data_IF_723913271400
#
_entry.id   IF_723913271400
#
_cell.length_a   1.000
_cell.length_b   1.000
_cell.length_c   1.000
_cell.angle_alpha   90.00
_cell.angle_beta   90.00
_cell.angle_gamma   90.00
#
_symmetry.space_group_name_H-M   'P 1'
#
loop_
_entity.id
_entity.type
_entity.pdbx_description
1 polymer ?
#
# COMPACT_ATOMS: atom_id res chain seq x y z
N UNK A 1 13.55 11.06 -28.73
CA UNK A 1 12.47 11.61 -28.19
C UNK A 1 11.11 11.56 -27.00
N UNK A 2 12.02 10.58 -26.29
CA UNK A 2 10.60 9.73 -25.06
C UNK A 2 11.43 9.85 -23.63
N UNK A 3 12.45 10.41 -23.83
CA UNK A 3 13.59 11.06 -22.37
C UNK A 3 12.47 11.40 -21.70
N UNK A 4 12.40 13.01 -21.99
CA UNK A 4 12.26 13.76 -21.69
C UNK A 4 10.43 13.79 -20.72
N UNK A 5 9.96 12.55 -21.16
CA UNK A 5 8.58 12.28 -20.43
C UNK A 5 8.12 12.05 -19.49
N UNK A 6 9.32 11.34 -18.68
CA UNK A 6 9.27 10.20 -17.37
C UNK A 6 9.34 10.84 -15.89
N UNK A 7 9.68 12.66 -16.68
CA UNK A 7 10.05 12.65 -14.93
C UNK A 7 8.80 13.29 -14.16
N UNK A 8 7.82 13.24 -14.12
CA UNK A 8 5.98 13.56 -13.34
C UNK A 8 5.86 11.57 -12.93
N UNK A 9 6.33 10.82 -12.92
CA UNK A 9 5.13 10.01 -12.72
C UNK A 9 6.31 8.97 -11.43
N UNK A 10 5.25 8.65 -10.47
CA UNK A 10 5.82 8.25 -9.64
C UNK A 10 5.55 6.39 -9.90
N UNK A 11 4.71 6.02 -10.26
CA UNK A 11 4.40 4.53 -10.88
C UNK A 11 4.87 4.50 -12.21
N UNK A 12 5.74 4.24 -12.80
CA UNK A 12 5.90 4.02 -14.32
C UNK A 12 6.33 2.43 -14.55
N UNK A 13 5.44 1.48 -15.04
CA UNK A 13 5.46 -0.32 -15.35
C UNK A 13 5.60 -0.46 -16.85
N UNK A 14 6.14 -0.79 -17.53
CA UNK A 14 6.12 -1.19 -18.53
C UNK A 14 6.28 -2.78 -19.13
N UNK A 15 5.01 -3.04 -19.66
CA UNK A 15 5.20 -4.45 -19.95
C UNK A 15 5.89 -5.88 -18.91
N UNK A 16 5.03 -5.33 -17.86
CA UNK A 16 5.39 -6.77 -16.45
C UNK A 16 4.38 -7.63 -16.53
N UNK A 17 5.06 -8.85 -16.06
CA UNK A 17 4.01 -10.06 -16.67
C UNK A 17 4.72 -10.65 -16.87
N UNK A 18 3.26 -12.39 -17.27
CA UNK A 18 3.90 -13.28 -18.20
C UNK A 18 3.66 -12.57 -19.91
N UNK A 19 4.20 -13.44 -20.42
CA UNK A 19 4.21 -13.16 -22.02
C UNK A 19 2.99 -13.45 -22.66
N UNK A 20 2.18 -13.45 -21.86
CA UNK A 20 0.79 -13.63 -22.09
C UNK A 20 -0.25 -12.66 -21.98
N UNK A 21 0.21 -11.87 -21.05
CA UNK A 21 -0.51 -10.79 -19.94
C UNK A 21 0.36 -10.16 -19.18
N UNK A 22 0.42 -8.72 -20.40
CA UNK A 22 1.02 -7.49 -19.41
C UNK A 22 0.79 -6.89 -18.86
N UNK A 23 1.30 -6.05 -18.18
CA UNK A 23 0.69 -4.60 -17.42
C UNK A 23 1.47 -3.80 -17.50
N UNK A 24 0.41 -2.62 -17.69
CA UNK A 24 1.31 -1.55 -18.36
C UNK A 24 0.20 -0.07 -17.64
N UNK A 25 1.11 0.74 -16.82
CA UNK A 25 0.52 1.54 -16.01
C UNK A 25 1.51 2.66 -16.10
N UNK A 26 1.30 3.72 -15.63
CA UNK A 26 2.11 4.90 -15.22
C UNK A 26 0.78 5.54 -14.55
N UNK A 27 1.65 6.21 -12.79
CA UNK A 27 0.41 6.82 -12.07
C UNK A 27 1.60 8.48 -11.28
N UNK A 28 0.11 8.93 -11.24
CA UNK A 28 0.85 10.50 -10.99
C UNK A 28 0.60 10.52 -9.08
N UNK A 29 1.24 11.54 -8.26
CA UNK A 29 0.44 12.04 -7.47
C UNK A 29 -0.72 12.18 -7.66
N UNK A 30 -2.11 11.72 -6.87
CA UNK A 30 -3.37 11.74 -6.40
C UNK A 30 -4.11 10.47 -7.14
N UNK A 31 -3.31 9.81 -8.14
CA UNK A 31 -4.13 9.07 -8.83
C UNK A 31 -4.66 7.46 -8.02
N UNK A 32 -5.57 7.47 -8.19
CA UNK A 32 -5.91 5.97 -8.00
C UNK A 32 -5.61 5.04 -9.17
N UNK A 33 -5.34 3.48 -8.94
CA UNK A 33 -5.02 2.61 -9.92
C UNK A 33 -6.02 1.17 -9.68
N UNK A 34 -6.97 0.66 -10.13
CA UNK A 34 -7.21 -0.08 -9.95
C UNK A 34 -7.11 -1.70 -10.72
N UNK A 35 -6.54 -2.58 -10.51
CA UNK A 35 -5.96 -3.98 -11.08
C UNK A 35 -6.73 -5.11 -10.78
N UNK A 36 -7.90 -5.35 -11.96
CA UNK A 36 -8.64 -6.48 -11.23
C UNK A 36 -7.84 -7.86 -12.19
N UNK A 37 -7.85 -8.63 -11.47
CA UNK A 37 -7.36 -10.14 -11.81
C UNK A 37 -7.54 -11.32 -10.94
N UNK A 38 -7.22 -12.27 -10.91
CA UNK A 38 -6.98 -13.81 -10.45
C UNK A 38 -6.24 -13.32 -9.06
N UNK A 39 -6.25 -13.77 -7.86
CA UNK A 39 -5.59 -13.78 -6.89
C UNK A 39 -4.15 -14.14 -6.75
N UNK A 40 -3.62 -14.94 -7.40
CA UNK A 40 -2.50 -15.22 -7.59
C UNK A 40 -1.73 -14.16 -8.48
N UNK A 41 -2.44 -13.52 -9.63
CA UNK A 41 -1.86 -12.87 -10.46
C UNK A 41 -1.92 -11.38 -9.54
N UNK A 42 -2.64 -10.88 -8.99
CA UNK A 42 -2.73 -9.92 -8.33
C UNK A 42 -1.70 -9.65 -6.87
N UNK A 43 -1.68 -10.95 -6.87
CA UNK A 43 -1.05 -11.53 -5.27
C UNK A 43 0.89 -11.20 -6.26
N UNK A 44 1.10 -11.68 -7.40
CA UNK A 44 2.48 -11.73 -8.15
C UNK A 44 2.26 -9.98 -8.61
N UNK A 45 1.44 -9.46 -8.86
CA UNK A 45 1.72 -8.10 -9.17
C UNK A 45 2.41 -6.91 -8.01
N UNK A 46 1.20 -7.41 -6.32
CA UNK A 46 1.66 -6.83 -5.32
C UNK A 46 3.46 -6.96 -5.14
N UNK A 47 3.80 -8.22 -5.49
CA UNK A 47 5.19 -8.33 -4.87
C UNK A 47 5.88 -7.59 -5.31
N UNK A 48 5.84 -7.23 -7.40
CA UNK A 48 6.64 -6.78 -7.84
C UNK A 48 6.30 -5.52 -7.85
N UNK A 49 5.23 -4.41 -7.35
CA UNK A 49 5.27 -3.35 -6.91
C UNK A 49 6.03 -2.96 -5.83
N UNK A 50 5.71 -3.90 -5.05
CA UNK A 50 6.65 -3.66 -3.44
C UNK A 50 7.97 -4.09 -3.76
N UNK A 51 8.92 -4.27 -4.79
CA UNK A 51 10.09 -4.80 -4.72
C UNK A 51 10.10 -5.63 -3.99
N UNK A 52 9.60 -6.82 -4.03
CA UNK A 52 9.43 -8.15 -3.39
C UNK A 52 10.42 -9.32 -4.06
N UNK A 53 9.81 -9.13 -5.26
CA UNK A 53 9.60 -9.92 -5.80
C UNK A 53 10.27 -9.32 -8.06
N UNK A 54 11.48 -9.52 -8.43
CA UNK A 54 11.35 -9.24 -9.56
C UNK A 54 10.48 -9.54 -10.85
N UNK A 55 9.90 -8.44 -11.88
CA UNK A 55 9.29 -9.31 -12.89
C UNK A 55 10.12 -10.00 -13.65
N UNK A 56 9.22 -10.96 -14.08
CA UNK A 56 9.72 -12.35 -14.72
C UNK A 56 9.98 -11.23 -16.57
N UNK A 57 9.66 -10.45 -16.58
CA UNK A 57 9.52 -9.34 -18.13
C UNK A 57 9.13 -7.89 -18.07
N UNK A 58 9.50 -7.11 -18.58
CA UNK A 58 9.46 -6.16 -18.85
C UNK A 58 10.32 -5.00 -17.76
N UNK A 59 9.92 -4.00 -17.33
CA UNK A 59 10.48 -2.48 -16.47
C UNK A 59 9.76 -2.26 -15.61
N UNK A 60 9.95 -1.97 -14.53
CA UNK A 60 9.59 -1.11 -13.12
C UNK A 60 10.53 -0.06 -12.86
N UNK A 61 9.84 1.09 -13.19
CA UNK A 61 10.24 2.52 -12.16
C UNK A 61 9.37 2.67 -11.10
N UNK A 62 9.76 3.29 -10.18
CA UNK A 62 9.04 3.25 -8.83
C UNK A 62 9.82 4.75 -8.48
N UNK A 63 9.17 5.85 -8.59
CA UNK A 63 10.04 7.31 -8.09
C UNK A 63 11.21 7.57 -8.70
N UNK A 64 10.74 7.17 -10.54
CA UNK A 64 11.87 7.01 -11.56
C UNK A 64 12.95 6.22 -11.36
N UNK A 65 12.82 5.33 -10.09
CA UNK A 65 14.20 4.14 -9.89
C UNK A 65 13.65 2.73 -10.12
N UNK A 66 14.32 1.94 -10.19
CA UNK A 66 14.15 0.34 -11.01
C UNK A 66 14.68 -0.05 -9.24
N UNK A 67 13.77 -0.61 -8.44
CA UNK A 67 13.95 -1.38 -7.36
C UNK A 67 15.05 -2.41 -7.55
N UNK A 68 15.15 -3.23 -8.59
CA UNK A 68 15.84 -4.42 -9.02
C UNK A 68 17.38 -4.19 -9.53
N UNK A 69 17.78 -2.79 -9.85
CA UNK A 69 18.99 -2.34 -9.90
C UNK A 69 19.93 -2.26 -8.98
N UNK A 70 19.14 -2.36 -7.57
CA UNK A 70 19.73 -1.68 -6.32
C UNK A 70 20.19 -2.86 -5.50
N UNK A 71 20.99 -2.83 -4.61
CA UNK A 71 21.54 -3.85 -3.49
C UNK A 71 20.40 -4.36 -2.47
N UNK A 72 20.23 -5.41 -2.16
CA UNK A 72 19.03 -5.75 -0.91
C UNK A 72 18.71 -4.48 0.15
N UNK A 73 19.98 -4.00 0.73
CA UNK A 73 19.76 -3.04 1.94
C UNK A 73 19.32 -1.83 1.16
N UNK A 74 20.07 -1.17 -0.14
CA UNK A 74 19.05 -0.04 -0.52
C UNK A 74 17.56 -0.26 -1.18
N UNK A 75 17.58 -1.59 -1.54
CA UNK A 75 16.11 -1.64 -1.87
C UNK A 75 15.25 -1.73 -0.74
N UNK A 76 15.56 -2.03 0.71
CA UNK A 76 14.69 -2.54 1.95
C UNK A 76 14.63 -1.17 2.22
N UNK A 77 15.65 -0.31 2.24
CA UNK A 77 15.72 0.87 2.87
C UNK A 77 14.76 2.03 1.97
N UNK A 78 14.60 1.78 0.20
CA UNK A 78 13.61 2.40 -0.79
C UNK A 78 12.29 2.13 -0.30
N UNK A 79 11.88 0.60 -0.24
CA UNK A 79 10.58 0.33 0.35
C UNK A 79 10.15 1.11 1.70
N UNK A 80 11.24 0.63 2.88
CA UNK A 80 10.60 1.61 3.79
C UNK A 80 10.35 2.86 3.67
N UNK A 81 10.99 4.07 3.07
CA UNK A 81 10.96 5.28 2.86
C UNK A 81 9.93 5.91 1.84
N UNK A 82 9.42 4.87 0.58
CA UNK A 82 8.52 5.11 -0.07
C UNK A 82 7.73 4.54 -0.34
N UNK A 83 7.04 3.12 -0.17
CA UNK A 83 6.34 2.50 -0.33
C UNK A 83 5.28 2.04 0.98
N UNK A 84 4.19 1.92 1.27
CA UNK A 84 3.22 1.96 1.99
C UNK A 84 2.32 0.52 1.27
N UNK A 85 2.41 -0.61 1.77
CA UNK A 85 1.56 -1.92 1.71
C UNK A 85 0.93 -2.37 2.47
N UNK A 86 -0.28 -2.63 1.89
CA UNK A 86 -0.78 -3.48 2.65
C UNK A 86 -1.96 -4.78 1.74
N UNK A 87 -0.78 -6.24 2.25
CA UNK A 87 -1.40 -7.09 1.76
C UNK A 87 -2.92 -8.01 2.39
N UNK A 88 -3.10 -9.02 1.41
CA UNK A 88 -4.63 -9.44 1.64
C UNK A 88 -5.06 -9.64 2.75
N UNK A 89 -3.52 -10.11 3.66
CA UNK A 89 -3.91 -10.82 4.89
C UNK A 89 -3.84 -10.09 6.03
N UNK A 90 -3.51 -8.32 5.95
CA UNK A 90 -3.29 -7.58 6.43
C UNK A 90 -1.72 -7.22 6.82
N UNK A 91 -1.02 -8.43 6.52
CA UNK A 91 0.05 -8.50 6.99
C UNK A 91 0.56 -8.16 8.70
N UNK A 92 -0.37 -8.27 9.98
CA UNK A 92 -0.60 -8.02 10.74
C UNK A 92 0.32 -9.44 11.45
N UNK A 93 0.76 -9.16 12.57
CA UNK A 93 1.95 -10.17 13.63
C UNK A 93 0.70 -10.71 14.65
N UNK A 94 0.60 -11.12 14.80
CA UNK A 94 -0.52 -11.61 15.79
C UNK A 94 -0.14 -10.99 17.29
N UNK A 95 1.04 -11.07 17.81
CA UNK A 95 1.64 -11.52 18.94
C UNK A 95 1.84 -9.90 19.41
N UNK A 96 1.92 -8.59 18.49
CA UNK A 96 2.18 -7.60 18.49
C UNK A 96 0.73 -6.69 18.68
N UNK A 97 0.64 -5.70 19.69
CA UNK A 97 -0.42 -4.75 19.79
C UNK A 97 -0.36 -4.07 18.74
N UNK A 98 -1.63 -3.04 18.42
CA UNK A 98 -1.58 -2.54 17.40
C UNK A 98 -0.76 -1.34 17.02
N UNK A 99 -0.32 -1.10 18.62
CA UNK A 99 0.27 0.37 18.41
C UNK A 99 1.66 -0.14 18.24
N UNK A 100 2.21 -1.18 18.31
CA UNK A 100 3.33 -1.40 18.48
C UNK A 100 3.78 -1.96 16.51
N UNK A 101 2.60 -2.71 16.18
CA UNK A 101 2.73 -2.89 14.40
C UNK A 101 2.96 -1.55 13.70
N UNK A 102 1.35 -0.17 14.33
CA UNK A 102 1.75 0.88 13.75
C UNK A 102 2.78 1.76 13.23
N UNK A 103 3.65 1.19 14.75
CA UNK A 103 4.67 1.87 15.39
C UNK A 103 6.32 1.48 14.60
N UNK A 104 6.00 0.62 14.06
CA UNK A 104 7.08 -0.38 13.20
C UNK A 104 7.84 0.12 11.95
N UNK A 105 7.08 0.42 11.36
CA UNK A 105 7.48 1.26 9.83
C UNK A 105 8.84 2.37 10.46
N UNK A 106 8.50 3.31 11.60
CA UNK A 106 9.13 4.17 11.90
C UNK A 106 10.38 4.01 12.85
N UNK A 107 9.89 3.02 13.90
CA UNK A 107 11.47 2.20 14.98
C UNK A 107 12.51 1.97 13.88
N UNK A 108 12.34 1.49 12.63
CA UNK A 108 13.04 0.52 11.56
C UNK A 108 13.69 1.32 11.30
N UNK A 109 13.24 2.73 11.04
CA UNK A 109 14.22 4.26 10.81
C UNK A 109 14.59 4.55 11.39
N UNK A 110 15.16 4.21 12.91
CA UNK A 110 15.43 4.87 13.93
C UNK A 110 14.69 6.14 14.17
N UNK A 111 12.92 6.94 14.27
CA UNK A 111 12.56 7.86 14.67
C UNK A 111 12.80 7.44 15.94
N UNK A 112 12.37 9.02 16.70
CA UNK A 112 12.62 8.73 17.91
C UNK A 112 10.97 8.68 18.73
N UNK A 113 10.87 8.11 19.98
CA UNK A 113 9.93 7.59 20.35
C UNK A 113 8.67 8.79 20.69
N UNK A 114 8.90 9.93 21.07
CA UNK A 114 8.04 10.84 20.74
C UNK A 114 7.57 11.49 19.34
N UNK A 115 8.40 11.30 18.62
CA UNK A 115 7.97 11.62 17.37
C UNK A 115 6.99 10.50 16.60
N UNK A 116 7.06 9.50 16.86
CA UNK A 116 6.25 7.98 16.79
C UNK A 116 4.75 8.50 17.53
N UNK A 117 5.14 8.78 18.92
CA UNK A 117 3.23 8.92 19.54
C UNK A 117 2.58 9.70 18.98
N UNK A 118 3.44 11.12 18.65
CA UNK A 118 2.70 12.19 17.65
C UNK A 118 2.08 11.46 16.79
N UNK A 119 2.49 11.24 15.95
CA UNK A 119 1.89 10.73 14.64
C UNK A 119 1.20 9.32 14.76
N UNK A 120 0.91 8.78 15.78
CA UNK A 120 0.04 7.28 15.81
C UNK A 120 -1.36 8.68 16.28
N UNK A 121 -1.04 9.74 17.42
CA UNK A 121 -2.13 9.73 17.63
C UNK A 121 -2.96 11.00 16.58
N UNK A 122 -1.98 11.25 16.48
CA UNK A 122 -2.83 12.32 14.70
C UNK A 122 -3.45 11.22 13.70
N UNK A 123 -3.05 10.29 13.14
CA UNK A 123 -3.64 9.27 12.20
C UNK A 123 -4.54 8.35 12.77
N UNK A 124 -4.16 8.13 14.28
CA UNK A 124 -5.53 7.36 14.77
C UNK A 124 -6.97 7.87 16.13
N UNK A 125 -6.59 9.43 15.76
CA UNK A 125 -7.73 10.02 16.46
C UNK A 125 -9.12 9.99 16.25
N UNK A 126 -9.37 9.71 14.89
CA UNK A 126 -10.98 9.53 14.95
C UNK A 126 -11.32 8.36 14.27
N UNK A 127 -10.22 7.31 13.80
CA UNK A 127 -10.06 6.19 13.18
C UNK A 127 -10.08 4.80 14.27
N UNK A 128 -9.69 5.23 15.45
CA UNK A 128 -9.33 4.31 16.25
C UNK A 128 -9.25 4.63 17.97
N UNK A 129 -10.47 4.28 18.96
CA UNK A 129 -10.01 4.35 20.14
C UNK A 129 -9.09 4.00 21.20
N UNK A 130 -8.53 4.81 21.81
CA UNK A 130 -6.98 4.28 22.58
C UNK A 130 -6.81 3.36 23.34
N UNK A 131 -8.39 2.72 23.80
CA UNK A 131 -7.71 1.58 24.02
C UNK A 131 -7.59 0.07 23.30
N UNK A 132 -8.57 0.08 22.00
CA UNK A 132 -7.55 -0.66 21.00
C UNK A 132 -6.34 -0.64 20.14
N UNK A 133 -5.56 0.24 20.64
CA UNK A 133 -4.39 0.52 20.28
C UNK A 133 -3.65 -0.13 21.12
N UNK A 134 -3.72 -0.86 22.15
CA UNK A 134 -3.18 -1.89 23.49
C UNK A 134 -3.69 -3.04 23.44
N UNK A 135 -4.79 -3.44 22.34
CA UNK A 135 -4.71 -4.99 21.41
C UNK A 135 -4.00 -5.35 20.59
N UNK A 136 -3.95 -6.97 20.94
CA UNK A 136 -4.05 -7.73 19.83
C UNK A 136 -4.38 -7.95 18.84
N UNK A 137 -4.04 -8.31 17.02
CA UNK A 137 -5.38 -8.20 16.48
C UNK A 137 -6.12 -9.12 16.42
N UNK A 138 -6.20 -10.38 17.01
CA UNK A 138 -7.47 -11.63 17.50
C UNK A 138 -8.31 -10.69 19.00
N UNK A 139 -7.86 -9.77 19.31
CA UNK A 139 -8.84 -9.22 20.02
C UNK A 139 -9.88 -7.92 19.45
N UNK A 140 -9.38 -7.45 17.76
CA UNK A 140 -10.05 -6.33 17.42
C UNK A 140 -10.74 -7.32 16.21
N UNK A 141 -11.54 -6.21 15.73
CA UNK A 141 -12.51 -6.62 14.72
C UNK A 141 -11.98 -6.48 13.23
N UNK A 142 -12.47 -6.71 12.22
CA UNK A 142 -11.65 -6.88 10.81
C UNK A 142 -11.63 -5.73 10.69
N UNK A 143 -12.69 -4.42 10.65
CA UNK A 143 -12.31 -3.09 10.68
C UNK A 143 -11.07 -2.53 11.06
N UNK A 144 -11.08 -2.98 12.73
CA UNK A 144 -9.98 -2.26 13.22
C UNK A 144 -8.92 -2.65 12.41
N UNK A 145 -8.73 -4.28 12.07
CA UNK A 145 -7.49 -5.12 12.20
C UNK A 145 -7.17 -4.09 10.63
N UNK A 146 -7.99 -3.33 10.19
CA UNK A 146 -7.88 -3.48 8.61
C UNK A 146 -7.50 -1.33 8.69
N UNK A 147 -7.80 -1.01 9.92
CA UNK A 147 -7.40 0.48 10.38
C UNK A 147 -5.93 0.40 10.31
N UNK A 148 -5.54 -0.56 11.37
CA UNK A 148 -4.34 -0.79 11.87
C UNK A 148 -3.39 -0.52 10.99
N UNK A 149 -3.47 -1.73 9.82
CA UNK A 149 -3.23 -1.83 8.72
C UNK A 149 -2.72 -0.95 7.77
N UNK A 150 -3.54 0.08 7.36
CA UNK A 150 -3.77 1.48 6.68
C UNK A 150 -2.56 2.23 7.35
N UNK A 151 -3.20 2.40 8.73
CA UNK A 151 -1.99 3.28 9.44
C UNK A 151 -0.54 3.31 9.15
N UNK A 152 -0.33 1.93 9.86
CA UNK A 152 1.11 1.28 9.68
C UNK A 152 1.29 1.69 7.78
N UNK A 153 0.68 1.83 6.96
CA UNK A 153 1.03 1.66 5.63
C UNK A 153 1.71 3.45 5.29
N UNK A 154 0.38 3.72 5.70
CA UNK A 154 0.50 5.36 5.47
C UNK A 154 1.88 6.27 6.18
N UNK A 155 2.01 6.05 7.93
CA UNK A 155 2.49 6.47 8.83
C UNK A 155 3.80 6.98 8.55
N UNK A 156 4.73 6.48 7.44
CA UNK A 156 5.66 7.25 6.61
C UNK A 156 5.50 8.21 5.72
N UNK A 157 4.16 8.54 5.11
CA UNK A 157 3.95 9.19 4.57
C UNK A 157 4.40 8.74 2.50
N UNK A 158 3.93 7.51 2.96
CA UNK A 158 5.27 6.72 1.47
C UNK A 158 4.38 7.74 0.00
N UNK A 159 5.10 7.79 -0.98
CA UNK A 159 4.70 8.14 -2.36
C UNK A 159 3.74 7.11 -3.35
N UNK A 160 4.28 5.65 -2.85
CA UNK A 160 3.38 4.89 -3.51
C UNK A 160 2.72 3.88 -2.53
N UNK A 161 1.28 3.74 -2.26
CA UNK A 161 0.23 2.99 -1.66
C UNK A 161 0.59 1.98 -2.70
N UNK A 162 0.46 0.59 -2.26
CA UNK A 162 0.27 -0.74 -3.00
C UNK A 162 -0.35 -1.06 -2.06
N UNK A 163 -2.18 -1.42 -2.23
CA UNK A 163 -3.23 -2.44 -1.31
C UNK A 163 -3.42 -3.58 -2.38
N UNK A 164 -3.43 -4.83 -1.75
CA UNK A 164 -3.63 -6.29 -2.08
C UNK A 164 -5.19 -6.88 -1.52
N UNK A 165 -5.89 -6.87 -2.37
CA UNK A 165 -7.56 -7.85 -1.89
C UNK A 165 -8.05 -7.35 -0.32
N UNK A 166 -7.56 -6.73 0.73
CA UNK A 166 -7.64 -6.84 1.89
C UNK A 166 -9.34 -6.82 2.46
N UNK A 167 -9.85 -6.09 1.44
CA UNK A 167 -11.40 -5.78 1.64
C UNK A 167 -12.17 -6.82 1.05
N UNK A 168 -11.88 -7.79 -0.08
CA UNK A 168 -12.47 -9.03 -0.84
C UNK A 168 -13.56 -9.62 0.05
N UNK A 169 -13.16 -9.86 1.10
CA UNK A 169 -13.70 -10.86 2.43
C UNK A 169 -14.98 -10.09 3.15
N UNK A 170 -15.13 -8.23 2.84
CA UNK A 170 -15.35 -7.61 4.10
C UNK A 170 -16.89 -7.27 3.64
N UNK A 171 -17.72 -6.96 4.58
CA UNK A 171 -18.58 -6.50 4.43
C UNK A 171 -19.05 -4.98 3.46
N UNK A 172 -19.87 -4.91 3.05
CA UNK A 172 -20.31 -3.19 2.56
C UNK A 172 -19.53 -2.07 3.53
N UNK A 173 -20.71 -2.50 4.43
CA UNK A 173 -20.66 -1.59 5.45
C UNK A 173 -19.36 -1.09 5.98
N UNK A 174 -18.49 -2.07 6.11
CA UNK A 174 -17.25 -1.97 6.67
C UNK A 174 -16.53 -1.57 5.97
N UNK A 175 -16.31 -2.47 4.39
CA UNK A 175 -15.49 -1.55 3.32
C UNK A 175 -16.22 -0.03 3.55
N UNK A 176 -17.22 0.51 3.11
CA UNK A 176 -16.91 1.52 2.67
C UNK A 176 -16.79 2.83 3.98
N UNK A 177 -16.92 2.15 5.37
CA UNK A 177 -16.46 2.53 6.26
C UNK A 177 -14.76 2.59 6.21
N UNK A 178 -14.20 1.91 5.98
CA UNK A 178 -12.22 1.77 6.23
C UNK A 178 -12.27 2.45 4.68
N UNK A 179 -12.76 2.53 3.19
CA UNK A 179 -12.30 3.62 2.30
C UNK A 179 -12.57 5.34 2.91
N UNK A 180 -13.86 5.29 3.27
CA UNK A 180 -13.68 6.28 4.17
C UNK A 180 -12.51 6.95 4.90
N UNK A 181 -12.53 6.10 5.92
CA UNK A 181 -11.35 6.23 7.30
C UNK A 181 -9.82 5.95 6.57
N UNK A 182 -9.68 5.67 5.07
CA UNK A 182 -8.37 5.88 4.19
C UNK A 182 -8.55 7.14 3.31
N UNK A 183 -9.48 7.90 2.93
CA UNK A 183 -9.22 9.32 2.37
C UNK A 183 -8.87 10.02 3.59
N UNK A 184 -9.57 9.85 4.68
CA UNK A 184 -8.97 10.76 5.63
C UNK A 184 -7.31 11.08 6.26
N UNK A 185 -6.73 9.69 6.22
CA UNK A 185 -5.40 9.60 6.57
C UNK A 185 -4.48 9.28 5.23
N UNK A 186 -4.88 9.26 3.96
CA UNK A 186 -4.09 9.22 2.59
C UNK A 186 -3.13 10.73 2.36
N UNK A 187 -2.02 10.13 2.07
CA UNK A 187 -0.75 11.30 1.87
C UNK A 187 -1.57 11.85 0.63
N UNK A 188 -1.48 13.13 0.65
CA UNK A 188 -1.87 13.96 -0.70
C UNK A 188 -0.83 13.60 -1.96
N UNK A 189 0.07 13.60 -1.85
CA UNK A 189 1.31 13.30 -2.94
C UNK A 189 1.28 11.62 -3.32
N UNK A 190 0.74 10.98 -2.65
CA UNK A 190 0.69 9.53 -3.16
C UNK A 190 -0.18 8.96 -4.10
N UNK A 191 0.52 8.10 -4.94
CA UNK A 191 -0.25 7.01 -5.96
C UNK A 191 -1.03 5.92 -5.38
N UNK A 192 -2.03 5.72 -5.53
CA UNK A 192 -2.91 4.74 -4.70
C UNK A 192 -2.75 3.48 -6.20
N UNK A 193 -2.41 2.03 -5.64
CA UNK A 193 -2.51 1.16 -6.46
C UNK A 193 -3.44 0.15 -5.78
N UNK A 194 -4.47 -0.62 -6.06
CA UNK A 194 -5.30 -1.38 -5.33
C UNK A 194 -5.53 -2.56 -6.31
N UNK A 195 -5.30 -4.19 -6.13
CA UNK A 195 -4.86 -4.96 -6.87
C UNK A 195 -6.12 -5.88 -6.04
N UNK A 196 -7.17 -6.20 -6.69
CA UNK A 196 -8.43 -7.42 -6.15
C UNK A 196 -8.99 -8.30 -7.45
N UNK A 197 -9.14 -9.46 -7.05
CA UNK A 197 -9.97 -9.69 -7.97
C UNK A 197 -11.79 -9.71 -7.37
N UNK A 198 -12.04 -9.04 -6.58
CA UNK A 198 -13.33 -8.53 -6.74
C UNK A 198 -13.60 -7.46 -7.31
N UNK A 199 -14.54 -6.86 -8.20
CA UNK A 199 -14.96 -5.34 -8.61
C UNK A 199 -14.36 -4.64 -8.02
N UNK A 200 -14.26 -3.53 -8.14
CA UNK A 200 -13.49 -2.32 -8.21
C UNK A 200 -14.75 -1.36 -7.11
N UNK A 201 -14.04 -0.96 -6.20
CA UNK A 201 -14.52 -0.26 -4.93
C UNK A 201 -15.43 0.77 -5.53
N UNK A 202 -16.70 1.32 -5.12
CA UNK A 202 -17.55 3.01 -5.66
C UNK A 202 -16.80 3.39 -5.47
N UNK A 203 -16.77 3.64 -3.49
CA UNK A 203 -16.15 4.48 -2.83
C UNK A 203 -14.94 5.42 -3.17
N UNK A 204 -14.06 4.85 -4.27
CA UNK A 204 -12.73 5.31 -4.89
C UNK A 204 -13.08 5.71 -6.54
N UNK A 205 -12.64 7.00 -6.59
CA UNK A 205 -12.55 8.03 -8.07
C UNK A 205 -11.87 7.22 -9.09
N UNK A 206 -11.30 5.85 -9.62
CA UNK A 206 -10.34 5.41 -10.19
C UNK A 206 -10.08 5.90 -11.45
N UNK A 207 -9.04 6.61 -11.55
CA UNK A 207 -7.90 7.57 -12.69
C UNK A 207 -7.84 6.16 -13.94
N UNK A 208 -7.52 5.29 -13.36
CA UNK A 208 -7.13 3.79 -14.32
C UNK A 208 -8.04 2.99 -13.72
N UNK A 209 -8.53 2.25 -14.58
CA UNK A 209 -9.02 0.61 -14.38
C UNK A 209 -8.69 -0.68 -15.39
N UNK A 210 -7.66 -1.27 -14.75
CA UNK A 210 -7.16 -2.56 -15.26
C UNK A 210 -7.50 -4.08 -15.23
N UNK A 211 -6.84 -4.47 -16.41
CA UNK A 211 -7.77 -6.43 -16.29
C UNK A 211 -6.45 -7.11 -16.25
N UNK A 212 -5.66 -7.89 -15.70
CA UNK A 212 -4.47 -8.84 -15.41
C UNK A 212 -4.77 -10.15 -15.45
#
# INVERSE_FOLDING_TARGET
MDELMNANYIADLKSIGRKDKLLSITGKAGDNIFINGSPKRCETHFEVLCGLRRPDVGQVKLCGINPYEMTAVETATFRRDTIGAVPQDLGLIPELRMIDQIALPMKLAGVDGETIIAEIRKLTSELMPLHNLFNIPGKCNTRKQAHAAMIRAVIRNPQIMVFHGFLDDVSDIDRDAIWQAFHTIRPQNSVLIYLSGAPAPEQVNWTQQLRV
#
